data_IF_345927942721
#
_entry.id   IF_345927942721
#
_cell.length_a   1.000
_cell.length_b   1.000
_cell.length_c   1.000
_cell.angle_alpha   90.00
_cell.angle_beta   90.00
_cell.angle_gamma   90.00
#
_symmetry.space_group_name_H-M   'P 1'
#
loop_
_entity.id
_entity.type
_entity.pdbx_description
1 polymer ?
#
# COMPACT_ATOMS: atom_id res chain seq x y z
N UNK A 1 7.69 -16.31 -18.12
CA UNK A 1 8.16 -15.02 -17.91
C UNK A 1 9.57 -15.14 -18.05
N UNK A 2 10.30 -14.20 -19.05
CA UNK A 2 11.65 -14.13 -19.10
C UNK A 2 12.34 -13.74 -18.35
N UNK A 3 13.72 -14.21 -17.75
CA UNK A 3 14.42 -13.31 -16.86
C UNK A 3 14.66 -11.95 -17.28
N UNK A 4 14.95 -11.39 -18.12
CA UNK A 4 14.62 -9.94 -18.03
C UNK A 4 13.66 -8.92 -17.93
N UNK A 5 12.15 -9.46 -18.10
CA UNK A 5 11.08 -9.57 -17.61
C UNK A 5 11.25 -9.32 -15.86
N UNK A 6 11.53 -10.53 -15.51
CA UNK A 6 11.36 -10.66 -14.06
C UNK A 6 12.00 -9.66 -13.53
N UNK A 7 13.31 -8.98 -13.87
CA UNK A 7 14.43 -8.53 -13.24
C UNK A 7 13.65 -6.86 -13.41
N UNK A 8 12.97 -6.44 -14.67
CA UNK A 8 12.27 -5.40 -14.83
C UNK A 8 11.39 -4.83 -13.84
N UNK A 9 10.27 -6.02 -13.70
CA UNK A 9 9.70 -5.78 -12.10
C UNK A 9 10.30 -5.77 -10.87
N UNK A 10 11.37 -6.71 -11.04
CA UNK A 10 11.80 -6.31 -9.56
C UNK A 10 12.15 -5.26 -9.14
N UNK A 11 12.73 -4.50 -10.11
CA UNK A 11 13.27 -3.26 -10.24
C UNK A 11 12.04 -2.24 -9.56
N UNK A 12 11.18 -2.10 -10.49
CA UNK A 12 9.62 -1.08 -10.42
C UNK A 12 9.34 -1.46 -9.15
N UNK A 13 9.35 -3.09 -8.98
CA UNK A 13 8.47 -3.06 -7.16
C UNK A 13 9.45 -2.60 -6.08
N UNK A 14 10.88 -2.79 -6.63
CA UNK A 14 11.59 -2.28 -5.19
C UNK A 14 11.53 -0.81 -5.40
N UNK A 15 11.79 -0.31 -6.47
CA UNK A 15 11.54 1.67 -6.56
C UNK A 15 9.96 1.57 -5.66
N UNK A 16 8.84 1.47 -5.77
CA UNK A 16 7.80 1.74 -5.29
C UNK A 16 7.91 1.26 -3.82
N UNK A 17 8.30 0.60 -3.61
CA UNK A 17 8.19 0.02 -1.93
C UNK A 17 9.37 0.63 -1.29
N UNK A 18 10.56 1.64 -1.84
CA UNK A 18 11.12 2.47 -1.32
C UNK A 18 10.04 4.00 -1.33
N UNK A 19 9.62 3.76 -1.99
CA UNK A 19 8.53 5.24 -2.28
C UNK A 19 7.67 5.16 -0.89
N UNK A 20 6.62 3.88 -1.09
CA UNK A 20 5.77 3.56 -0.43
C UNK A 20 6.58 3.59 1.12
N UNK A 21 7.40 3.17 1.93
CA UNK A 21 7.87 3.15 2.70
C UNK A 21 8.13 4.86 3.26
N UNK A 22 9.08 5.37 2.49
CA UNK A 22 9.14 6.86 2.43
C UNK A 22 8.06 7.73 2.99
N UNK A 23 6.30 7.42 1.82
CA UNK A 23 5.25 7.81 2.35
C UNK A 23 4.98 7.30 3.79
N UNK A 24 4.70 6.31 4.25
CA UNK A 24 4.45 5.64 5.80
C UNK A 24 5.07 6.62 6.35
N UNK A 25 6.18 6.16 6.28
CA UNK A 25 7.35 7.03 7.27
C UNK A 25 6.91 8.70 7.51
N UNK A 26 6.50 9.81 6.31
CA UNK A 26 6.49 10.95 5.98
C UNK A 26 4.97 11.04 6.65
N UNK A 27 4.01 9.79 6.97
CA UNK A 27 2.53 10.51 7.24
C UNK A 27 2.69 9.57 8.86
N UNK A 28 3.71 9.00 9.50
CA UNK A 28 4.19 8.75 11.04
C UNK A 28 4.46 9.83 11.28
N UNK A 29 5.42 10.73 10.78
CA UNK A 29 6.21 11.76 11.37
C UNK A 29 5.17 12.50 11.25
N UNK A 30 4.10 12.97 10.43
CA UNK A 30 3.30 13.82 10.72
C UNK A 30 2.24 14.05 11.80
N UNK A 31 1.85 12.84 11.64
CA UNK A 31 0.41 12.28 13.16
C UNK A 31 1.44 12.28 14.37
N UNK A 32 2.82 12.22 14.56
CA UNK A 32 3.51 12.45 15.98
C UNK A 32 3.75 13.93 16.26
N UNK A 33 4.13 14.55 15.15
CA UNK A 33 3.95 16.20 15.17
C UNK A 33 2.86 16.53 15.42
N UNK A 34 1.44 16.18 15.19
CA UNK A 34 0.27 16.72 15.16
C UNK A 34 -0.19 16.20 16.68
N UNK A 35 0.43 15.40 17.26
CA UNK A 35 0.01 14.79 18.67
C UNK A 35 1.31 15.61 19.44
N UNK A 36 2.11 15.79 19.13
CA UNK A 36 2.96 16.91 20.32
C UNK A 36 2.97 18.21 20.12
N UNK A 37 2.18 18.77 19.27
CA UNK A 37 2.36 20.05 19.57
C UNK A 37 0.08 20.68 20.20
N UNK A 38 -0.38 19.48 19.89
CA UNK A 38 -1.40 19.51 20.38
C UNK A 38 -1.11 19.65 22.34
N UNK A 39 -0.30 18.68 22.38
CA UNK A 39 0.16 18.12 23.76
C UNK A 39 0.28 19.42 24.08
N UNK A 40 1.89 20.19 23.58
CA UNK A 40 2.17 21.17 24.31
C UNK A 40 1.55 22.82 24.33
N UNK A 41 0.26 22.75 23.00
CA UNK A 41 -0.36 24.24 23.10
C UNK A 41 -1.47 23.81 24.41
N UNK A 42 -1.77 22.77 24.55
CA UNK A 42 -3.09 22.93 25.65
C UNK A 42 -2.87 22.47 27.22
N UNK A 43 -3.20 24.06 27.36
CA UNK A 43 -3.24 23.73 29.40
C UNK A 43 -4.39 23.34 30.11
N UNK A 44 -4.79 22.93 28.96
CA UNK A 44 -6.26 22.27 29.93
C UNK A 44 -6.27 21.01 29.56
N UNK A 45 -6.94 20.00 30.70
CA UNK A 45 -7.30 18.61 30.23
C UNK A 45 -8.27 18.17 28.98
N UNK A 46 -8.24 18.66 28.01
CA UNK A 46 -8.55 18.06 26.49
C UNK A 46 -8.27 16.93 26.07
N UNK A 47 -9.07 15.94 25.85
CA UNK A 47 -9.01 14.89 25.19
C UNK A 47 -8.05 15.13 23.75
N UNK A 48 -7.12 14.25 23.28
CA UNK A 48 -6.46 14.19 22.36
C UNK A 48 -7.58 14.55 21.23
N UNK A 49 -7.92 13.48 21.30
CA UNK A 49 -9.23 12.88 19.98
C UNK A 49 -10.23 13.90 19.93
N UNK A 50 -10.63 15.24 20.74
CA UNK A 50 -11.43 16.39 20.24
C UNK A 50 -10.36 17.13 19.66
N UNK A 51 -9.23 17.46 19.47
CA UNK A 51 -8.40 18.61 19.34
C UNK A 51 -7.98 17.92 17.84
N UNK A 52 -7.72 16.91 18.01
CA UNK A 52 -6.68 16.18 16.66
C UNK A 52 -7.71 15.81 15.43
N UNK A 53 -8.94 14.92 16.13
CA UNK A 53 -9.73 14.17 15.83
C UNK A 53 -10.14 13.92 14.20
N UNK A 54 -10.13 15.10 13.50
CA UNK A 54 -10.52 15.16 11.63
C UNK A 54 -9.47 14.60 10.89
N UNK A 55 -8.31 15.75 11.59
CA UNK A 55 -6.95 15.19 10.71
C UNK A 55 -6.17 14.41 11.03
N UNK A 56 -6.43 14.05 12.27
CA UNK A 56 -5.56 12.47 12.83
C UNK A 56 -6.15 11.38 12.02
N UNK A 57 -7.35 11.75 12.24
CA UNK A 57 -8.35 9.96 11.63
C UNK A 57 -8.01 10.07 10.16
N UNK A 58 -7.99 10.91 9.48
CA UNK A 58 -7.52 11.37 8.12
C UNK A 58 -6.04 10.62 7.66
N UNK A 59 -5.47 11.03 8.32
CA UNK A 59 -3.27 10.50 8.62
C UNK A 59 -3.54 9.28 8.81
N UNK A 60 -4.35 8.66 9.48
CA UNK A 60 -4.30 7.36 10.18
C UNK A 60 -5.13 6.48 9.25
N UNK A 61 -6.04 6.97 8.13
CA UNK A 61 -6.90 6.18 7.00
C UNK A 61 -5.73 6.51 5.77
N UNK A 62 -4.90 7.41 5.34
CA UNK A 62 -3.92 7.44 4.67
C UNK A 62 -2.58 6.50 4.79
N UNK A 63 -2.56 6.25 6.09
CA UNK A 63 -1.48 5.35 6.71
C UNK A 63 -1.77 4.10 6.39
N UNK A 64 -3.00 3.41 6.88
CA UNK A 64 -3.65 2.48 6.71
C UNK A 64 -3.59 1.60 5.31
N UNK A 65 -4.35 2.65 4.05
CA UNK A 65 -3.95 2.60 3.16
C UNK A 65 -2.18 2.41 2.25
N UNK A 66 -1.30 2.86 2.84
CA UNK A 66 0.29 3.19 1.91
C UNK A 66 0.45 1.89 2.86
N UNK A 67 0.69 1.28 4.09
CA UNK A 67 0.57 0.10 4.61
C UNK A 67 0.23 -0.99 3.82
N UNK A 68 -1.13 -0.93 3.40
CA UNK A 68 -1.86 -2.13 2.36
C UNK A 68 -1.08 -2.15 1.43
N UNK A 69 -0.79 -0.89 0.62
CA UNK A 69 -0.05 -1.30 -0.70
C UNK A 69 1.30 -1.56 -0.41
N UNK A 70 2.44 -1.20 0.40
CA UNK A 70 3.53 -1.97 1.18
C UNK A 70 3.61 -3.39 1.42
N UNK A 71 2.60 -3.89 1.64
CA UNK A 71 2.15 -5.55 1.57
C UNK A 71 1.82 -5.96 0.90
N UNK A 72 1.27 -5.29 0.00
CA UNK A 72 0.96 -6.12 -1.89
C UNK A 72 2.47 -5.75 -2.53
N UNK A 73 3.07 -4.53 -2.29
CA UNK A 73 4.41 -5.06 -3.23
C UNK A 73 5.30 -5.96 -2.46
N UNK A 74 5.82 -5.84 -0.88
CA UNK A 74 6.60 -6.90 -0.64
C UNK A 74 5.87 -8.33 -1.14
N UNK A 75 4.49 -8.76 -0.64
CA UNK A 75 3.95 -10.22 -1.53
C UNK A 75 4.56 -10.27 -3.06
N UNK A 76 4.13 -9.37 -3.50
CA UNK A 76 4.84 -9.45 -5.08
C UNK A 76 6.26 -10.10 -5.35
N UNK A 77 6.81 -9.21 -4.89
CA UNK A 77 8.59 -9.38 -4.64
C UNK A 77 8.65 -10.68 -4.17
N UNK A 78 7.76 -11.50 -3.49
CA UNK A 78 7.70 -12.59 -2.95
C UNK A 78 7.95 -13.62 -4.09
N UNK A 79 6.62 -13.23 -4.69
CA UNK A 79 6.22 -14.11 -6.08
C UNK A 79 7.02 -13.96 -7.00
N UNK A 80 7.84 -12.87 -7.48
CA UNK A 80 9.04 -13.03 -7.89
C UNK A 80 10.29 -13.72 -7.59
N UNK A 81 10.42 -14.04 -6.49
CA UNK A 81 11.41 -15.28 -5.71
C UNK A 81 10.94 -16.58 -6.06
N UNK A 82 9.08 -16.51 -5.71
CA UNK A 82 8.97 -17.72 -5.66
C UNK A 82 8.51 -18.14 -6.83
N UNK A 83 8.44 -17.68 -7.77
CA UNK A 83 8.37 -17.97 -9.40
C UNK A 83 6.64 -18.26 -9.95
N UNK A 84 5.82 -17.42 -8.81
CA UNK A 84 4.16 -17.18 -9.26
C UNK A 84 4.35 -16.09 -9.43
N UNK A 85 5.14 -15.20 -9.74
CA UNK A 85 4.30 -14.03 -10.48
C UNK A 85 4.07 -13.92 -11.38
N UNK A 86 2.93 -12.93 -11.74
CA UNK A 86 2.03 -12.87 -12.92
C UNK A 86 0.79 -13.41 -12.90
N UNK A 87 0.34 -14.59 -11.57
CA UNK A 87 -0.80 -15.21 -12.08
C UNK A 87 -1.26 -15.01 -10.96
N UNK A 88 -2.41 -15.03 -11.46
CA UNK A 88 -3.71 -14.62 -10.68
C UNK A 88 -3.88 -15.53 -8.64
N UNK A 89 -3.94 -14.57 -7.91
CA UNK A 89 -4.19 -15.77 -6.97
C UNK A 89 -5.22 -16.37 -6.67
N UNK A 90 -5.85 -16.21 -7.04
CA UNK A 90 -7.42 -16.42 -7.00
C UNK A 90 -7.66 -17.91 -8.42
N UNK A 91 -7.58 -17.35 -9.59
CA UNK A 91 -7.75 -18.09 -10.44
C UNK A 91 -6.43 -19.28 -11.30
N UNK A 92 -5.44 -18.62 -10.94
CA UNK A 92 -4.49 -18.95 -11.53
C UNK A 92 -4.16 -18.63 -12.82
N UNK A 93 -5.15 -18.09 -13.73
CA UNK A 93 -4.85 -17.85 -14.97
C UNK A 93 -3.70 -16.41 -14.83
N UNK A 94 -2.89 -16.25 -16.00
CA UNK A 94 -2.28 -15.19 -16.27
C UNK A 94 -2.37 -13.97 -15.80
N UNK A 95 -2.14 -12.86 -15.52
CA UNK A 95 -2.38 -11.16 -15.25
C UNK A 95 -1.57 -10.65 -16.46
N UNK A 96 -2.63 -9.60 -16.92
CA UNK A 96 -2.28 -9.06 -18.85
C UNK A 96 -1.07 -8.48 -18.42
N UNK A 97 -0.58 -8.21 -18.87
CA UNK A 97 0.74 -7.30 -19.05
C UNK A 97 0.50 -5.47 -18.74
N UNK A 98 -1.08 -5.21 -19.27
CA UNK A 98 -1.27 -4.39 -19.35
C UNK A 98 -1.40 -3.62 -17.59
N UNK A 99 -2.24 -4.79 -17.24
CA UNK A 99 -2.13 -4.84 -15.51
C UNK A 99 -1.27 -4.48 -14.94
N UNK A 100 -0.34 -5.24 -14.90
CA UNK A 100 0.98 -5.47 -14.23
C UNK A 100 1.77 -4.02 -14.72
N UNK A 101 1.43 -3.75 -15.90
CA UNK A 101 2.57 -2.78 -16.13
C UNK A 101 1.99 -1.20 -15.51
N UNK A 102 0.49 -1.31 -15.30
CA UNK A 102 -0.12 -0.25 -14.77
C UNK A 102 -0.14 -0.54 -12.82
N UNK A 103 0.05 -1.77 -12.00
CA UNK A 103 -0.21 -2.02 -10.92
C UNK A 103 1.07 -3.43 -11.13
N UNK A 104 2.22 -2.95 -10.77
CA UNK A 104 3.23 -4.32 -10.47
C UNK A 104 3.26 -5.51 -9.62
N UNK A 105 2.37 -4.57 -8.51
CA UNK A 105 2.22 -5.30 -7.29
C UNK A 105 0.41 -5.63 -7.30
N UNK A 106 -0.06 -5.85 -8.66
CA UNK A 106 -1.30 -6.64 -8.98
C UNK A 106 -1.35 -8.34 -8.54
N UNK A 107 -2.27 -8.47 -7.53
CA UNK A 107 -2.07 -10.15 -6.93
C UNK A 107 -3.49 -10.79 -8.10
N UNK A 108 -4.23 -9.87 -8.10
CA UNK A 108 -5.53 -10.60 -9.15
C UNK A 108 -5.68 -10.15 -10.33
N UNK A 109 -6.17 -11.07 -11.43
CA UNK A 109 -6.14 -10.33 -12.90
C UNK A 109 -7.87 -9.24 -12.88
N UNK A 110 -7.99 -8.74 -13.92
CA UNK A 110 -9.19 -8.01 -13.77
C UNK A 110 -10.77 -8.03 -13.30
N UNK A 111 -10.95 -9.47 -14.11
CA UNK A 111 -12.04 -9.80 -13.52
C UNK A 111 -12.28 -10.72 -12.08
N UNK A 112 -11.01 -11.04 -11.92
CA UNK A 112 -11.30 -11.82 -9.85
C UNK A 112 -11.55 -10.47 -9.35
N UNK A 113 -10.48 -9.24 -9.81
CA UNK A 113 -10.88 -7.40 -9.07
C UNK A 113 -12.04 -7.63 -9.57
N UNK A 114 -12.94 -7.45 -9.78
CA UNK A 114 -14.31 -7.06 -10.30
C UNK A 114 -15.12 -7.52 -9.53
N UNK A 115 -14.97 -8.97 -9.35
CA UNK A 115 -15.70 -9.65 -8.43
C UNK A 115 -15.67 -9.92 -7.01
N UNK A 116 -14.19 -9.42 -6.47
CA UNK A 116 -13.97 -8.35 -5.51
C UNK A 116 -14.89 -7.31 -4.91
N UNK A 117 -14.80 -6.47 -5.61
CA UNK A 117 -15.25 -4.95 -5.27
C UNK A 117 -17.16 -5.33 -5.65
N UNK A 118 -17.58 -5.85 -6.44
CA UNK A 118 -18.85 -6.45 -6.45
C UNK A 118 -19.32 -7.27 -5.27
N UNK A 119 -18.59 -7.72 -4.58
CA UNK A 119 -19.05 -8.20 -3.46
C UNK A 119 -19.00 -7.45 -1.77
N UNK A 120 -18.07 -6.67 -2.01
CA UNK A 120 -17.80 -5.26 -1.00
C UNK A 120 -18.88 -4.39 -1.28
N UNK A 121 -19.42 -3.97 -2.28
CA UNK A 121 -20.52 -3.18 -2.43
C UNK A 121 -21.93 -3.15 -1.72
#
# INVERSE_FOLDING_TARGET
>A
MSADKKNRYREMLLSLRDRARGEVNHVVQSIQEEVTVNANTSAAPVHLADIAGEAVDADVQVLQNERSILDEINAAIARLDDGTFGKCTHCDRSISEERLKAIPYAATCVECARTEANRNS
#
